data_IF_566377846802
#
_entry.id   IF_566377846802
#
_cell.length_a   1.000
_cell.length_b   1.000
_cell.length_c   1.000
_cell.angle_alpha   90.00
_cell.angle_beta   90.00
_cell.angle_gamma   90.00
#
_symmetry.space_group_name_H-M   'P 1'
#
loop_
_entity.id
_entity.type
_entity.pdbx_description
1 polymer ?
#
# COMPACT_ATOMS: atom_id res chain seq x y z
N UNK A 1 -12.21 18.03 0.62
CA UNK A 1 -10.66 17.10 2.02
C UNK A 1 -9.99 16.01 0.94
N UNK A 2 -8.67 16.48 0.93
CA UNK A 2 -7.81 15.69 0.18
C UNK A 2 -7.59 14.28 0.71
N UNK A 3 -7.42 13.64 0.19
CA UNK A 3 -7.32 12.24 1.33
C UNK A 3 -5.28 11.96 1.28
N UNK A 4 -5.20 11.13 2.36
CA UNK A 4 -3.43 11.49 2.49
C UNK A 4 -3.14 10.26 1.24
N UNK A 5 -2.04 10.49 1.13
CA UNK A 5 -1.45 9.66 -0.55
C UNK A 5 -0.11 9.33 -0.08
N UNK A 6 -0.18 7.84 0.41
CA UNK A 6 1.10 6.71 0.50
C UNK A 6 1.42 6.76 -0.87
N UNK A 7 2.82 6.65 -0.96
CA UNK A 7 3.55 6.34 -2.07
C UNK A 7 4.53 5.05 -2.00
N UNK A 8 4.30 3.65 -2.42
CA UNK A 8 5.65 2.46 -2.36
C UNK A 8 5.86 1.85 -3.57
N UNK A 9 6.41 1.32 -3.29
CA UNK A 9 6.71 0.00 -4.31
C UNK A 9 6.14 -1.29 -4.53
N UNK A 10 6.10 -1.51 -5.79
CA UNK A 10 6.16 -2.82 -5.96
C UNK A 10 6.79 -3.88 -4.97
N UNK A 11 6.33 -5.08 -4.39
CA UNK A 11 7.33 -5.81 -3.35
C UNK A 11 7.37 -5.33 -2.45
N UNK A 12 6.83 -4.20 -1.87
CA UNK A 12 7.06 -3.43 -0.69
C UNK A 12 5.94 -3.96 0.58
N UNK A 13 6.75 -3.84 1.53
CA UNK A 13 5.92 -3.83 2.84
C UNK A 13 5.98 -2.70 3.25
N UNK A 14 5.01 -1.78 3.89
CA UNK A 14 5.08 -0.81 4.65
C UNK A 14 3.70 -0.82 5.63
N UNK A 15 4.40 -0.98 6.71
CA UNK A 15 3.68 -0.68 8.11
C UNK A 15 3.63 0.67 9.03
N UNK A 16 2.60 1.09 10.08
CA UNK A 16 2.81 2.38 10.95
C UNK A 16 4.01 2.39 11.23
N UNK A 17 5.23 1.49 11.28
CA UNK A 17 6.68 1.33 12.23
C UNK A 17 7.30 2.08 11.26
N UNK A 18 7.43 1.67 10.35
CA UNK A 18 7.89 2.38 8.86
C UNK A 18 8.56 3.77 9.07
N UNK A 19 9.70 3.83 9.30
CA UNK A 19 10.26 5.31 9.20
C UNK A 19 9.69 6.01 7.81
N UNK A 20 8.35 7.75 8.17
CA UNK A 20 8.03 8.08 7.53
C UNK A 20 7.05 7.93 6.77
N UNK A 21 6.93 6.94 6.17
CA UNK A 21 6.41 6.57 5.16
C UNK A 21 5.19 5.73 6.16
N UNK A 22 5.53 5.06 7.20
CA UNK A 22 4.30 4.62 8.17
C UNK A 22 3.68 5.85 8.64
N UNK A 23 3.93 6.91 8.92
CA UNK A 23 3.29 7.40 9.67
C UNK A 23 1.40 8.04 9.08
N UNK A 24 1.74 7.80 7.69
CA UNK A 24 0.42 7.80 6.93
C UNK A 24 -0.75 6.64 7.50
N UNK A 25 -0.22 5.60 7.80
CA UNK A 25 -0.93 4.39 8.06
C UNK A 25 -1.19 4.65 9.70
N UNK A 26 -0.73 5.28 10.51
CA UNK A 26 -1.06 5.51 11.95
C UNK A 26 -2.47 5.76 11.90
N UNK A 27 -3.20 5.12 12.94
CA UNK A 27 -4.35 5.47 13.34
C UNK A 27 -5.51 4.94 12.16
N UNK A 28 -5.20 4.36 11.13
CA UNK A 28 -6.11 4.24 9.92
C UNK A 28 -7.01 3.09 10.18
N UNK A 29 -8.15 2.46 9.70
CA UNK A 29 -9.13 1.55 9.41
C UNK A 29 -9.27 1.34 8.18
N UNK A 30 -9.90 -0.25 8.22
CA UNK A 30 -10.71 -0.51 6.72
C UNK A 30 -11.98 -0.15 7.41
N UNK A 31 -12.66 0.40 6.16
CA UNK A 31 -14.30 -0.04 6.71
C UNK A 31 -14.90 -1.20 5.32
N UNK A 32 -15.79 -1.24 5.79
CA UNK A 32 -16.28 -2.76 4.82
C UNK A 32 -16.25 -2.80 3.63
N UNK A 33 -16.54 -1.98 3.09
CA UNK A 33 -16.09 -1.36 1.37
C UNK A 33 -14.74 -1.40 0.92
N UNK A 34 -14.28 -1.06 1.90
CA UNK A 34 -12.36 -1.08 1.81
C UNK A 34 -11.92 -2.56 1.85
N UNK A 35 -13.09 -3.34 2.74
CA UNK A 35 -12.28 -4.75 2.88
C UNK A 35 -13.00 -5.36 1.52
N UNK A 36 -13.95 -5.42 1.42
CA UNK A 36 -14.55 -6.23 -0.32
C UNK A 36 -13.63 -5.59 -1.03
N UNK A 37 -13.38 -4.68 -1.39
CA UNK A 37 -12.30 -3.86 -2.26
C UNK A 37 -10.82 -5.07 -2.16
N UNK A 38 -10.76 -5.18 -1.37
CA UNK A 38 -9.31 -5.47 -0.99
C UNK A 38 -9.38 -6.97 -1.31
N UNK A 39 -10.35 -7.77 -0.46
CA UNK A 39 -10.71 -9.44 -0.88
C UNK A 39 -10.64 -9.08 -2.54
N UNK A 40 -11.26 -8.78 -3.52
CA UNK A 40 -11.48 -8.93 -4.38
C UNK A 40 -9.77 -8.62 -5.41
N UNK A 41 -8.89 -8.26 -4.75
CA UNK A 41 -7.58 -7.17 -5.15
C UNK A 41 -6.29 -8.60 -4.53
N UNK A 42 -7.24 -9.11 -3.20
CA UNK A 42 -6.49 -10.50 -2.11
C UNK A 42 -5.96 -11.39 -3.22
N UNK A 43 -5.98 -11.69 -3.93
CA UNK A 43 -5.36 -13.37 -4.95
C UNK A 43 -4.10 -12.94 -5.07
N UNK A 44 -3.49 -12.28 -5.75
CA UNK A 44 -2.17 -12.30 -5.73
C UNK A 44 -1.64 -11.09 -5.82
N UNK A 45 -1.88 -9.71 -5.45
CA UNK A 45 -1.61 -8.30 -5.67
C UNK A 45 -1.51 -7.36 -4.66
N UNK A 46 -1.59 -7.38 -3.43
CA UNK A 46 -2.24 -5.98 -2.73
C UNK A 46 -3.01 -6.98 -1.79
N UNK A 47 -2.52 -6.68 -0.11
CA UNK A 47 -2.99 -6.75 1.17
C UNK A 47 -2.52 -6.09 1.83
N UNK A 48 -4.34 -5.12 2.54
CA UNK A 48 -4.03 -4.59 3.86
C UNK A 48 -4.13 -5.49 4.77
N UNK A 49 -3.53 -5.23 6.06
CA UNK A 49 -4.17 -5.78 7.83
C UNK A 49 -4.04 -4.16 8.56
N UNK A 50 -5.22 -4.50 9.29
CA UNK A 50 -5.32 -3.86 10.23
C UNK A 50 -4.50 -4.34 11.43
N UNK A 51 -3.64 -3.51 11.73
CA UNK A 51 -3.04 -3.92 13.34
C UNK A 51 -3.56 -2.93 14.67
N UNK A 52 -3.07 -3.08 15.64
CA UNK A 52 -3.21 -2.17 16.52
C UNK A 52 -2.55 -0.73 16.45
N UNK A 53 -1.72 -0.56 15.67
CA UNK A 53 -1.10 1.15 15.73
C UNK A 53 -1.62 2.04 14.59
N UNK A 54 -2.56 0.78 13.34
CA UNK A 54 -3.21 1.52 12.19
C UNK A 54 -3.18 0.39 11.03
N UNK A 55 -2.62 0.84 9.81
CA UNK A 55 -2.66 -0.33 8.61
C UNK A 55 -0.88 -0.87 8.46
N UNK A 56 -1.27 -2.37 7.78
CA UNK A 56 -0.39 -2.37 7.53
C UNK A 56 -0.40 -3.26 5.78
N UNK A 57 0.60 -2.46 5.21
CA UNK A 57 0.38 -2.55 3.59
C UNK A 57 1.42 -3.45 2.98
N UNK A 58 1.07 -4.78 2.14
CA UNK A 58 1.87 -5.67 1.80
C UNK A 58 1.68 -5.39 0.11
N UNK A 59 2.46 -4.99 -0.68
CA UNK A 59 2.10 -5.09 -2.32
C UNK A 59 3.14 -6.22 -2.62
N UNK A 60 2.48 -6.99 -3.62
CA UNK A 60 2.91 -7.81 -4.64
C UNK A 60 3.15 -7.26 -6.05
N UNK A 61 3.12 -7.63 -7.05
CA UNK A 61 3.09 -7.22 -8.74
C UNK A 61 2.07 -6.31 -9.16
N UNK A 62 1.62 -5.60 -8.04
CA UNK A 62 0.38 -4.80 -8.51
C UNK A 62 0.96 -2.97 -8.80
N UNK A 63 0.71 -2.65 -9.90
CA UNK A 63 1.13 -1.55 -10.26
C UNK A 63 0.03 -0.26 -10.73
N UNK A 64 -0.61 0.78 -10.04
CA UNK A 64 -1.58 1.35 -10.08
C UNK A 64 -1.59 2.29 -8.71
N UNK A 65 -2.97 3.17 -8.58
CA UNK A 65 -3.19 3.35 -7.99
C UNK A 65 -4.91 2.71 -6.85
N UNK A 66 -4.80 2.79 -6.06
CA UNK A 66 -6.36 2.04 -5.39
C UNK A 66 -6.34 3.36 -4.09
N UNK A 67 -7.71 3.37 -4.37
CA UNK A 67 -8.36 4.58 -3.78
C UNK A 67 -9.39 3.75 -2.68
N UNK A 68 -8.71 3.94 -0.93
CA UNK A 68 -9.66 3.46 -0.08
C UNK A 68 -10.40 4.71 0.75
N UNK A 69 -11.17 4.46 1.32
CA UNK A 69 -12.34 5.32 2.18
C UNK A 69 -11.38 6.57 2.87
N UNK A 70 -10.43 5.90 3.44
CA UNK A 70 -9.10 7.11 4.18
C UNK A 70 -7.69 7.24 3.47
N UNK A 71 -7.24 6.34 2.37
CA UNK A 71 -6.32 6.65 2.19
C UNK A 71 -6.19 6.19 0.38
N UNK A 72 -5.30 7.41 -0.35
CA UNK A 72 -4.95 7.17 -1.64
C UNK A 72 -3.18 6.31 -1.72
N UNK A 73 -3.31 5.04 -2.45
CA UNK A 73 -2.33 4.46 -2.27
C UNK A 73 -1.59 4.34 -4.07
N UNK A 74 -0.66 5.06 -4.03
CA UNK A 74 0.41 4.90 -5.10
C UNK A 74 1.39 3.85 -5.32
N UNK A 75 0.85 3.16 -6.02
CA UNK A 75 1.99 1.79 -6.07
C UNK A 75 2.70 1.91 -7.73
N UNK A 76 4.37 2.36 -7.46
CA UNK A 76 5.34 2.61 -8.60
C UNK A 76 5.99 1.21 -9.01
N UNK A 77 6.26 0.68 -10.01
CA UNK A 77 7.20 -0.14 -10.27
C UNK A 77 8.43 0.06 -9.73
N UNK A 78 9.58 -1.07 -9.71
CA UNK A 78 10.59 -1.10 -9.28
C UNK A 78 11.35 -0.73 -10.38
N UNK A 79 11.32 -0.22 -10.90
CA UNK A 79 12.15 -0.18 -12.09
C UNK A 79 14.27 -0.65 -11.71
N UNK A 80 14.35 -1.72 -11.82
CA UNK A 80 15.67 -1.95 -11.69
C UNK A 80 16.28 -1.51 -13.10
N UNK A 81 17.26 -0.61 -12.94
CA UNK A 81 18.08 -0.57 -14.70
C UNK A 81 19.03 -1.80 -14.16
N UNK A 82 19.43 -2.77 -14.51
CA UNK A 82 20.39 -3.63 -14.52
C UNK A 82 21.00 -2.51 -15.52
N UNK A 83 22.92 -2.28 -15.13
CA UNK A 83 24.13 -2.04 -16.01
C UNK A 83 24.03 -2.93 -16.66
N UNK A 84 23.83 -3.83 -17.83
CA UNK A 84 25.09 -4.50 -18.51
C UNK A 84 26.32 -3.86 -18.60
N UNK A 85 27.03 -4.22 -18.23
CA UNK A 85 28.43 -3.87 -18.60
C UNK A 85 28.78 -4.57 -19.82
N UNK A 86 29.18 -3.91 -20.55
CA UNK A 86 30.09 -4.38 -21.98
C UNK A 86 31.27 -5.38 -21.45
#
# INVERSE_FOLDING_TARGET
MTLPVLVVSEWSTTTPETPVCGEILKNLSLTDADQKLLDAMSRTTLRCTELRSGLSIKVGQHIGTVNLSSLRLVIKPKIRILRAYP
#
